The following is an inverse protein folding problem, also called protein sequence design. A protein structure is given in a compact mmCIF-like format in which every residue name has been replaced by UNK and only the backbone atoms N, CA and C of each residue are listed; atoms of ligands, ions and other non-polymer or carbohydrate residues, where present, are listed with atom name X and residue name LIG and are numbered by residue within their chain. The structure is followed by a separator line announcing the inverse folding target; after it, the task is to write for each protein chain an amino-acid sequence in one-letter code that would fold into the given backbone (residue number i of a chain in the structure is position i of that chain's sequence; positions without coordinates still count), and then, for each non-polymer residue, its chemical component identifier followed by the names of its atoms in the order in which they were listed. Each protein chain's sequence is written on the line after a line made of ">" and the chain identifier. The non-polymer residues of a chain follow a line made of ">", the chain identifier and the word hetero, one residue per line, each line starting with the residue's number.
data_IF_204603007586
#
_entry.id   IF_204603007586
#
_cell.length_a   1.000
_cell.length_b   1.000
_cell.length_c   1.000
_cell.angle_alpha   90.00
_cell.angle_beta   90.00
_cell.angle_gamma   90.00
#
_symmetry.space_group_name_H-M   'P 1'
#
loop_
_entity.id
_entity.type
_entity.pdbx_description
1 polymer ?
#
# COMPACT_ATOMS: atom_id res chain seq x y z
N UNK A 1 70.97 2.12 21.91
CA UNK A 1 70.17 3.63 20.81
C UNK A 1 68.75 3.20 21.58
N UNK A 2 67.66 4.34 21.15
CA UNK A 2 67.96 5.49 19.98
C UNK A 2 68.41 5.04 18.02
N UNK A 3 66.98 5.36 17.58
CA UNK A 3 67.10 5.19 16.02
C UNK A 3 65.20 4.97 15.72
N UNK A 4 64.38 6.01 15.68
CA UNK A 4 64.55 6.98 14.94
C UNK A 4 65.32 6.54 13.29
N UNK A 5 65.39 6.77 11.96
CA UNK A 5 63.77 7.84 11.58
C UNK A 5 63.14 7.50 10.23
N UNK A 6 61.98 7.53 9.70
CA UNK A 6 60.89 8.22 10.31
C UNK A 6 58.98 7.96 9.59
N UNK A 7 58.89 8.34 8.70
CA UNK A 7 59.30 9.52 8.13
C UNK A 7 58.02 9.75 6.50
N UNK A 8 57.13 9.36 6.50
CA UNK A 8 56.40 9.83 5.19
C UNK A 8 54.68 10.42 5.36
N UNK A 9 54.49 11.87 5.32
CA UNK A 9 53.32 12.31 5.04
C UNK A 9 52.96 12.57 3.40
N UNK A 10 51.72 13.72 4.06
CA UNK A 10 51.43 14.52 2.33
C UNK A 10 50.43 14.70 1.91
N UNK A 11 49.66 15.17 1.31
CA UNK A 11 48.32 15.05 1.22
C UNK A 11 47.37 15.50 -0.30
N UNK A 12 46.18 15.88 -0.22
CA UNK A 12 45.41 16.60 -1.41
C UNK A 12 44.76 15.88 -1.97
N UNK A 13 43.32 15.74 -2.80
CA UNK A 13 42.61 16.82 -2.77
C UNK A 13 41.28 16.44 -2.28
N UNK A 14 40.62 17.83 -2.12
CA UNK A 14 39.28 18.46 -2.03
C UNK A 14 39.01 19.08 -3.55
N UNK A 15 38.17 18.06 -4.73
CA UNK A 15 37.72 18.87 -5.65
C UNK A 15 36.08 19.09 -5.52
N UNK A 16 35.62 20.23 -6.04
CA UNK A 16 33.97 20.52 -6.06
C UNK A 16 33.85 20.91 -7.05
N UNK A 17 33.53 19.76 -7.60
CA UNK A 17 32.59 19.88 -8.64
C UNK A 17 31.49 20.23 -9.48
N UNK A 18 31.19 21.45 -9.94
CA UNK A 18 30.09 22.31 -10.42
C UNK A 18 28.66 21.79 -10.72
N UNK A 19 27.75 22.62 -9.96
CA UNK A 19 26.21 22.57 -10.64
C UNK A 19 26.54 22.41 -12.36
N UNK A 20 26.09 21.25 -12.71
CA UNK A 20 25.43 21.89 -14.25
C UNK A 20 23.79 22.03 -14.01
N UNK A 21 23.19 22.98 -14.05
CA UNK A 21 21.92 23.02 -14.19
C UNK A 21 21.64 22.59 -15.60
N UNK A 22 20.07 21.86 -15.94
CA UNK A 22 19.77 21.77 -17.35
C UNK A 22 19.12 22.97 -17.89
N UNK A 23 19.77 23.10 -18.89
CA UNK A 23 18.79 24.07 -19.65
C UNK A 23 17.50 24.17 -19.67
N UNK A 24 17.00 25.35 -20.00
CA UNK A 24 15.55 25.57 -19.54
C UNK A 24 15.15 25.23 -21.58
N UNK A 25 14.26 24.75 -21.74
CA UNK A 25 13.13 25.02 -23.06
C UNK A 25 13.25 26.20 -23.22
N UNK A 26 13.04 26.93 -24.75
CA UNK A 26 12.18 27.49 -25.24
C UNK A 26 11.14 27.97 -25.15
N UNK A 27 11.02 29.47 -24.11
CA UNK A 27 9.66 30.19 -24.66
C UNK A 27 9.02 30.77 -26.16
N UNK A 28 8.02 29.94 -26.80
CA UNK A 28 7.63 30.83 -28.34
C UNK A 28 7.02 32.18 -28.16
N UNK A 29 7.23 33.04 -28.67
CA UNK A 29 7.34 34.63 -28.68
C UNK A 29 5.41 35.24 -28.88
N UNK A 30 5.36 36.37 -27.94
CA UNK A 30 4.71 36.96 -27.87
C UNK A 30 3.80 37.47 -29.28
N UNK A 31 2.41 36.97 -29.03
CA UNK A 31 1.04 37.34 -29.98
C UNK A 31 0.54 38.52 -29.78
N UNK A 32 0.26 40.11 -30.74
CA UNK A 32 0.09 41.13 -30.33
C UNK A 32 -1.63 41.09 -29.67
N UNK A 33 -1.91 42.24 -28.93
CA UNK A 33 -3.29 42.50 -28.34
C UNK A 33 -3.85 43.53 -28.72
N UNK A 34 -4.72 43.39 -29.49
CA UNK A 34 -5.75 44.58 -29.51
C UNK A 34 -6.92 44.35 -29.35
N UNK A 35 -7.78 45.42 -28.79
CA UNK A 35 -9.31 45.59 -28.17
C UNK A 35 -10.34 46.51 -29.05
N UNK A 36 -11.52 45.02 -29.28
CA UNK A 36 -12.78 46.08 -29.24
C UNK A 36 -13.65 46.71 -27.86
N UNK A 37 -14.18 47.52 -28.60
CA UNK A 37 -15.01 48.44 -27.60
C UNK A 37 -16.39 48.02 -27.39
N UNK A 38 -17.07 48.81 -26.30
CA UNK A 38 -18.17 47.91 -25.52
C UNK A 38 -19.81 48.33 -26.41
N UNK A 39 -20.51 47.29 -26.96
CA UNK A 39 -21.66 47.69 -26.97
C UNK A 39 -23.11 46.87 -26.80
N UNK A 40 -23.75 46.91 -26.21
CA UNK A 40 -25.33 45.96 -25.78
C UNK A 40 -26.40 46.60 -26.96
N UNK A 41 -27.18 45.85 -27.01
CA UNK A 41 -28.63 46.23 -26.40
C UNK A 41 -29.34 44.67 -26.06
N UNK A 42 -30.34 44.56 -25.02
CA UNK A 42 -31.46 44.33 -25.11
C UNK A 42 -32.33 42.83 -25.36
N UNK A 43 -32.67 41.90 -24.35
CA UNK A 43 -33.98 41.44 -24.43
C UNK A 43 -34.75 40.62 -25.52
N UNK A 44 -34.69 39.66 -25.20
CA UNK A 44 -35.91 38.82 -24.74
C UNK A 44 -35.41 37.23 -24.40
N UNK A 45 -36.38 37.24 -22.88
CA UNK A 45 -37.57 36.61 -22.70
C UNK A 45 -38.44 35.63 -22.99
N UNK A 46 -37.93 34.34 -22.57
CA UNK A 46 -38.69 32.94 -22.65
C UNK A 46 -38.81 32.03 -21.33
N UNK A 47 -39.58 31.44 -20.82
CA UNK A 47 -39.79 30.46 -19.56
C UNK A 47 -39.30 29.57 -19.70
N UNK A 48 -39.51 29.47 -17.99
CA UNK A 48 -38.52 27.86 -17.83
C UNK A 48 -39.85 27.50 -16.25
N UNK A 49 -40.42 26.43 -16.30
CA UNK A 49 -41.27 26.45 -14.96
C UNK A 49 -40.76 25.81 -13.89
N UNK A 50 -40.44 26.28 -12.44
CA UNK A 50 -39.65 25.46 -11.52
C UNK A 50 -40.37 24.31 -10.74
N UNK A 51 -39.46 23.55 -10.86
CA UNK A 51 -40.19 21.99 -10.38
C UNK A 51 -39.87 21.55 -9.40
N UNK A 52 -40.29 21.76 -8.43
CA UNK A 52 -39.99 21.49 -6.96
C UNK A 52 -39.51 19.52 -6.96
N UNK A 53 -38.50 19.92 -7.26
CA UNK A 53 -37.80 18.42 -6.82
C UNK A 53 -37.42 18.10 -5.42
N UNK A 54 -38.80 17.11 -4.76
CA UNK A 54 -38.35 16.63 -4.02
C UNK A 54 -36.82 16.20 -3.22
N UNK A 55 -36.17 16.68 -2.17
CA UNK A 55 -35.08 15.93 -2.38
C UNK A 55 -35.22 14.87 -1.07
N UNK A 56 -35.38 14.02 -1.98
CA UNK A 56 -35.43 12.50 -1.25
C UNK A 56 -33.98 12.58 -0.88
N UNK A 57 -34.04 12.03 0.93
CA UNK A 57 -33.38 11.70 1.85
C UNK A 57 -33.01 10.43 1.50
N UNK A 58 -31.96 10.07 0.58
CA UNK A 58 -31.35 9.08 -0.51
C UNK A 58 -30.28 8.18 0.28
N UNK A 59 -30.99 7.52 1.70
CA UNK A 59 -30.27 6.88 2.60
C UNK A 59 -29.40 5.75 1.89
N UNK A 60 -28.54 6.01 2.35
CA UNK A 60 -27.49 5.30 1.43
C UNK A 60 -27.29 3.53 2.43
N UNK A 61 -27.60 3.01 1.74
CA UNK A 61 -27.83 1.50 1.77
C UNK A 61 -26.42 0.90 1.76
N UNK A 62 -25.52 1.44 3.08
CA UNK A 62 -23.87 0.84 3.50
C UNK A 62 -24.24 -0.66 3.36
N UNK A 63 -23.83 -1.66 2.37
CA UNK A 63 -24.50 -3.10 2.41
C UNK A 63 -23.49 -3.18 3.79
N UNK A 64 -24.50 -4.60 4.75
CA UNK A 64 -24.38 -4.89 5.75
C UNK A 64 -22.84 -5.42 5.92
N UNK A 65 -21.95 -5.51 6.82
CA UNK A 65 -20.27 -5.88 6.58
C UNK A 65 -20.86 -6.93 6.33
N UNK A 66 -19.73 -7.99 5.76
CA UNK A 66 -19.92 -9.50 5.70
C UNK A 66 -19.50 -10.10 7.35
N UNK A 67 -18.78 -9.14 7.90
CA UNK A 67 -18.35 -9.68 9.24
C UNK A 67 -19.19 -9.23 10.37
N UNK A 68 -19.67 -10.09 11.55
CA UNK A 68 -20.30 -9.33 12.68
C UNK A 68 -19.70 -8.53 13.52
N UNK A 69 -20.45 -7.26 14.27
CA UNK A 69 -20.01 -6.53 15.24
C UNK A 69 -18.85 -7.29 16.41
N UNK A 70 -18.36 -8.08 16.74
CA UNK A 70 -17.83 -8.94 17.36
C UNK A 70 -16.31 -9.20 16.86
N UNK A 71 -16.71 -9.09 15.71
CA UNK A 71 -15.62 -9.33 14.48
C UNK A 71 -14.69 -7.91 14.30
N UNK A 72 -15.48 -6.94 14.21
CA UNK A 72 -14.94 -5.73 14.05
C UNK A 72 -14.61 -5.19 15.12
N UNK A 73 -14.61 -5.44 16.52
CA UNK A 73 -14.49 -5.07 17.47
C UNK A 73 -12.92 -5.68 17.78
N UNK A 74 -12.89 -6.75 17.61
CA UNK A 74 -11.81 -7.47 17.69
C UNK A 74 -10.48 -7.44 16.63
N UNK A 75 -10.96 -6.91 14.93
CA UNK A 75 -10.12 -5.74 14.32
C UNK A 75 -9.70 -4.77 15.07
N UNK A 76 -10.30 -4.13 15.63
CA UNK A 76 -9.99 -2.73 16.45
C UNK A 76 -8.98 -3.10 17.11
N UNK A 77 -9.16 -3.81 18.29
CA UNK A 77 -7.98 -4.63 19.17
C UNK A 77 -7.08 -4.93 18.59
N UNK A 78 -7.42 -5.70 18.18
CA UNK A 78 -5.76 -6.04 16.93
C UNK A 78 -5.39 -4.77 16.52
N UNK A 79 -5.71 -3.83 15.81
CA UNK A 79 -5.26 -2.99 14.91
C UNK A 79 -4.28 -1.99 16.44
N UNK A 80 -4.71 -2.03 17.30
CA UNK A 80 -4.27 -1.22 18.30
C UNK A 80 -3.15 -2.34 18.76
N UNK A 81 -2.96 -3.34 19.25
CA UNK A 81 -2.23 -4.34 19.43
C UNK A 81 -0.75 -4.21 18.62
N UNK A 82 -1.00 -5.01 17.08
CA UNK A 82 -0.35 -4.43 16.15
C UNK A 82 0.64 -2.66 16.62
N UNK A 83 -0.24 -1.81 16.25
CA UNK A 83 0.57 -0.56 16.50
C UNK A 83 1.76 -0.66 17.50
N UNK A 84 1.28 -0.89 18.89
CA UNK A 84 2.03 -1.56 19.78
C UNK A 84 3.17 -1.91 19.42
N UNK A 85 3.18 -3.43 19.03
CA UNK A 85 3.89 -4.33 18.51
C UNK A 85 5.08 -3.79 17.28
N UNK A 86 4.61 -2.89 16.39
CA UNK A 86 5.51 -2.59 15.52
C UNK A 86 6.18 -1.22 15.71
N UNK A 87 5.38 -0.46 16.26
CA UNK A 87 6.73 0.79 17.26
C UNK A 87 7.29 0.26 17.88
N UNK A 88 7.14 -0.93 18.79
CA UNK A 88 8.17 -1.23 20.08
C UNK A 88 9.26 -2.19 19.49
N UNK A 89 8.98 -3.31 18.62
CA UNK A 89 10.05 -3.99 17.74
C UNK A 89 10.79 -3.11 16.64
N UNK A 90 10.40 -2.52 16.15
CA UNK A 90 11.05 -1.37 14.90
C UNK A 90 10.43 -2.54 13.91
N UNK A 91 9.29 -3.54 14.07
CA UNK A 91 9.19 -4.37 12.69
C UNK A 91 8.30 -3.98 11.53
N UNK A 92 7.76 -2.77 11.04
CA UNK A 92 7.39 -2.24 9.89
C UNK A 92 7.48 -3.25 8.57
N UNK A 93 9.36 -3.27 8.29
CA UNK A 93 9.26 -3.88 7.34
C UNK A 93 8.64 -5.09 7.46
N UNK A 94 9.27 -5.56 8.03
CA UNK A 94 8.58 -7.34 7.90
C UNK A 94 7.22 -7.70 7.64
N UNK A 95 6.80 -6.79 8.54
CA UNK A 95 5.27 -7.25 8.52
C UNK A 95 4.38 -6.58 7.13
N UNK A 96 4.95 -5.36 6.70
CA UNK A 96 4.50 -5.03 5.25
C UNK A 96 5.33 -6.15 4.40
N UNK A 97 6.18 -6.61 4.12
CA UNK A 97 6.68 -7.72 3.36
C UNK A 97 5.66 -8.98 3.73
N UNK A 98 5.23 -9.35 4.89
CA UNK A 98 4.03 -10.59 4.96
C UNK A 98 2.98 -10.52 4.58
N UNK A 99 2.34 -9.24 4.87
CA UNK A 99 1.87 -8.47 4.18
C UNK A 99 1.66 -8.71 2.62
N UNK A 100 2.56 -8.34 1.86
CA UNK A 100 2.55 -7.76 0.66
C UNK A 100 2.91 -9.64 -0.18
N UNK A 101 3.50 -10.34 0.55
CA UNK A 101 3.99 -12.08 0.02
C UNK A 101 2.60 -12.92 0.14
N UNK A 102 1.88 -12.89 0.94
CA UNK A 102 0.24 -13.48 1.21
C UNK A 102 -0.36 -12.84 0.02
N UNK A 103 -0.59 -11.34 -0.59
CA UNK A 103 -1.25 -10.82 -1.30
C UNK A 103 -0.64 -11.42 -2.61
N UNK A 104 0.13 -10.89 -3.04
CA UNK A 104 1.46 -11.54 -4.10
C UNK A 104 0.76 -13.09 -4.90
N UNK A 105 1.20 -13.61 -4.31
CA UNK A 105 0.18 -15.26 -5.07
C UNK A 105 -0.78 -15.09 -6.05
N UNK A 106 -1.54 -14.02 -5.77
CA UNK A 106 -2.83 -13.94 -6.34
C UNK A 106 -2.90 -14.42 -8.07
N UNK A 107 -3.12 -15.47 -8.60
CA UNK A 107 -3.42 -15.83 -10.01
C UNK A 107 -5.30 -15.20 -10.28
N UNK A 108 -5.33 -14.44 -11.02
CA UNK A 108 -6.71 -14.06 -11.84
C UNK A 108 -6.78 -14.83 -12.78
N UNK A 109 -6.25 -16.08 -13.76
CA UNK A 109 -6.47 -16.64 -14.15
C UNK A 109 -7.75 -18.39 -13.48
N UNK A 110 -6.68 -18.45 -12.74
CA UNK A 110 -7.29 -20.04 -11.74
C UNK A 110 -8.06 -19.34 -10.08
N UNK A 111 -8.01 -18.28 -9.92
CA UNK A 111 -8.53 -17.20 -8.98
C UNK A 111 -8.25 -18.00 -7.45
N UNK A 112 -6.55 -18.79 -7.62
CA UNK A 112 -5.99 -19.23 -6.31
C UNK A 112 -5.15 -18.10 -6.18
N UNK A 113 -4.37 -18.70 -4.84
CA UNK A 113 -3.83 -17.90 -4.10
C UNK A 113 -3.95 -16.26 -3.55
N UNK A 114 -3.42 -15.49 -3.32
CA UNK A 114 -3.45 -13.94 -2.79
C UNK A 114 -3.80 -14.16 -1.32
N UNK A 115 -4.43 -12.99 -0.91
CA UNK A 115 -4.81 -12.17 0.64
C UNK A 115 -5.59 -13.03 1.66
N UNK A 116 -5.03 -14.66 2.04
CA UNK A 116 -5.82 -15.56 2.33
C UNK A 116 -4.94 -16.22 3.40
N UNK A 117 -3.78 -15.66 3.75
CA UNK A 117 -3.43 -16.05 5.49
C UNK A 117 -2.55 -17.66 5.12
N UNK A 118 -2.61 -18.09 3.56
CA UNK A 118 -2.18 -19.37 3.75
C UNK A 118 -0.19 -19.52 3.88
N UNK A 119 -0.01 -18.23 3.71
CA UNK A 119 1.23 -18.49 4.06
C UNK A 119 1.74 -18.11 5.29
N UNK A 120 0.97 -18.96 6.47
CA UNK A 120 0.92 -19.26 7.64
C UNK A 120 1.48 -21.02 7.75
N UNK A 121 1.51 -22.02 7.19
CA UNK A 121 1.74 -23.19 6.77
C UNK A 121 3.24 -23.28 6.30
N UNK A 122 3.92 -24.23 6.53
CA UNK A 122 5.31 -24.44 6.62
C UNK A 122 5.72 -24.42 5.08
N UNK A 123 4.89 -25.23 4.10
CA UNK A 123 4.70 -25.45 2.50
C UNK A 123 5.08 -23.72 1.98
N UNK A 124 4.53 -22.82 2.29
CA UNK A 124 4.61 -21.25 2.07
C UNK A 124 5.65 -20.76 2.45
N UNK A 125 5.54 -21.01 3.65
CA UNK A 125 6.58 -20.03 4.71
C UNK A 125 7.98 -20.22 4.43
N UNK A 126 8.14 -21.81 3.52
CA UNK A 126 9.57 -22.20 3.23
C UNK A 126 9.98 -22.04 2.12
N UNK A 127 8.96 -21.35 1.19
CA UNK A 127 9.29 -20.86 -0.10
C UNK A 127 10.73 -19.96 -0.17
N UNK A 128 11.82 -20.27 -1.48
CA UNK A 128 12.64 -19.41 -1.12
C UNK A 128 12.38 -17.59 -0.88
N UNK A 129 11.59 -17.24 -1.89
CA UNK A 129 10.75 -16.07 -1.85
C UNK A 129 10.43 -15.35 -0.25
N UNK A 130 9.54 -16.39 0.54
CA UNK A 130 9.17 -16.16 1.85
C UNK A 130 9.97 -16.29 2.72
N UNK A 131 12.27 -16.53 2.80
CA UNK A 131 12.81 -17.41 3.54
C UNK A 131 12.51 -15.95 4.85
N UNK A 132 12.43 -15.76 6.21
CA UNK A 132 12.25 -15.44 6.96
C UNK A 132 11.32 -14.98 7.61
N UNK A 133 10.33 -14.89 6.88
CA UNK A 133 8.87 -14.74 7.44
C UNK A 133 8.02 -15.49 8.02
N UNK A 134 8.28 -16.58 8.62
CA UNK A 134 8.29 -17.39 10.11
C UNK A 134 8.44 -16.26 11.01
N UNK A 135 9.68 -15.50 11.42
CA UNK A 135 9.86 -14.72 12.14
C UNK A 135 8.53 -13.33 12.33
N UNK A 136 8.23 -12.84 11.47
CA UNK A 136 7.06 -12.08 11.27
C UNK A 136 5.85 -12.57 11.82
N UNK A 137 5.40 -14.32 11.50
CA UNK A 137 3.93 -14.97 11.62
C UNK A 137 4.16 -15.29 13.47
N UNK A 138 5.53 -15.91 13.27
CA UNK A 138 5.80 -15.85 15.35
C UNK A 138 5.44 -14.78 16.38
N UNK A 139 5.81 -13.59 15.32
CA UNK A 139 5.48 -11.82 16.20
C UNK A 139 3.84 -11.87 16.07
N UNK A 140 2.94 -12.84 15.20
CA UNK A 140 1.52 -12.07 15.17
C UNK A 140 0.61 -13.21 15.88
N UNK A 141 1.37 -14.33 16.25
CA UNK A 141 0.45 -15.38 17.35
C UNK A 141 0.03 -14.59 18.42
N UNK A 142 0.95 -14.01 19.40
CA UNK A 142 0.36 -14.02 20.45
C UNK A 142 -0.83 -12.74 20.59
N UNK A 143 -0.87 -11.81 18.93
CA UNK A 143 -1.96 -10.85 18.66
C UNK A 143 -3.04 -12.21 18.35
N UNK A 144 -2.98 -12.97 17.34
CA UNK A 144 -3.98 -13.78 16.76
C UNK A 144 -5.17 -14.68 17.97
N UNK A 145 -3.84 -15.15 18.98
CA UNK A 145 -4.31 -15.87 19.82
C UNK A 145 -5.76 -15.09 20.98
N UNK A 146 -5.46 -13.64 21.29
CA UNK A 146 -6.42 -12.77 21.53
C UNK A 146 -7.52 -12.10 20.78
N UNK A 147 -7.48 -12.27 19.87
CA UNK A 147 -8.27 -12.18 18.74
C UNK A 147 -8.90 -13.75 17.57
N UNK A 148 -9.81 -14.22 18.09
CA UNK A 148 -9.63 -15.50 17.66
C UNK A 148 -10.78 -15.60 16.50
N UNK A 149 -11.49 -14.30 16.86
CA UNK A 149 -12.88 -14.79 15.27
C UNK A 149 -11.81 -14.09 14.23
N UNK A 150 -10.64 -13.06 14.12
CA UNK A 150 -10.04 -12.38 12.79
C UNK A 150 -9.54 -13.50 12.46
N UNK A 151 -9.30 -13.67 11.01
CA UNK A 151 -9.06 -14.75 10.21
C UNK A 151 -7.20 -13.84 10.04
N UNK A 152 -6.12 -15.01 9.74
CA UNK A 152 -4.69 -15.13 9.63
C UNK A 152 -4.91 -13.47 8.15
N UNK A 153 -5.85 -14.08 7.37
CA UNK A 153 -5.95 -13.35 6.55
C UNK A 153 -5.86 -11.80 6.50
N UNK A 154 -7.07 -11.57 7.30
CA UNK A 154 -7.03 -10.31 7.84
C UNK A 154 -6.08 -9.16 8.39
N UNK A 155 -5.60 -10.58 9.54
CA UNK A 155 -4.92 -9.97 10.57
C UNK A 155 -3.46 -9.52 9.85
N UNK A 156 -2.88 -10.44 9.04
CA UNK A 156 -1.90 -10.09 8.47
C UNK A 156 -1.92 -8.80 7.47
N UNK A 157 -2.86 -8.57 6.48
CA UNK A 157 -3.07 -7.39 5.83
C UNK A 157 -3.49 -6.13 6.87
N UNK A 158 -3.90 -6.73 8.06
CA UNK A 158 -3.88 -5.25 8.84
C UNK A 158 -2.64 -4.90 9.04
N UNK A 159 -1.53 -5.89 9.58
CA UNK A 159 -0.45 -5.96 10.52
C UNK A 159 0.38 -4.97 9.37
N UNK A 160 0.31 -5.14 8.13
CA UNK A 160 0.46 -4.14 6.62
C UNK A 160 0.67 -3.10 6.37
N UNK A 161 -0.96 -2.55 6.49
CA UNK A 161 -1.63 -1.77 6.96
C UNK A 161 -1.00 -0.65 7.54
N UNK A 162 -1.34 -0.98 9.30
CA UNK A 162 -0.42 -0.38 10.34
C UNK A 162 0.88 -0.46 10.03
N UNK A 163 2.05 -1.27 9.51
CA UNK A 163 3.30 -1.33 9.34
C UNK A 163 3.33 0.36 8.29
N UNK A 164 2.85 0.71 7.41
CA UNK A 164 2.65 1.72 6.78
C UNK A 164 2.30 3.09 7.74
N UNK A 165 1.13 2.92 8.19
CA UNK A 165 0.69 4.13 8.95
C UNK A 165 1.91 4.56 10.42
N UNK A 166 2.31 3.56 10.89
CA UNK A 166 3.17 3.73 11.94
C UNK A 166 5.01 4.32 11.39
N UNK A 167 4.99 4.00 10.13
CA UNK A 167 6.17 4.86 9.45
C UNK A 167 5.78 5.91 9.07
N UNK A 168 4.86 6.16 9.20
CA UNK A 168 4.10 7.82 8.76
C UNK A 168 4.03 8.29 7.19
N UNK A 169 3.43 6.65 6.92
CA UNK A 169 2.91 6.80 5.32
C UNK A 169 1.41 6.84 5.54
N UNK A 170 0.44 6.79 4.34
CA UNK A 170 -0.64 7.22 4.28
C UNK A 170 -1.89 6.45 5.16
N UNK A 171 -2.87 7.10 5.79
CA UNK A 171 -4.14 6.16 5.82
C UNK A 171 -4.76 5.41 4.90
N UNK A 172 -4.28 3.97 5.26
CA UNK A 172 -5.17 2.98 4.23
C UNK A 172 -6.44 2.30 4.66
N UNK A 173 -7.42 2.36 4.28
CA UNK A 173 -8.75 1.95 4.20
C UNK A 173 -8.77 0.76 4.41
N UNK A 174 -9.03 -0.01 6.05
CA UNK A 174 -8.96 -1.34 6.17
C UNK A 174 -10.43 -2.02 5.99
N UNK A 175 -10.94 -2.69 4.80
CA UNK A 175 -12.16 -3.51 4.71
C UNK A 175 -11.92 -4.92 5.72
N UNK A 176 -12.30 -5.69 6.56
CA UNK A 176 -12.57 -7.06 6.67
C UNK A 176 -13.54 -7.58 5.88
N UNK A 177 -13.12 -9.25 6.16
CA UNK A 177 -13.83 -10.40 5.80
C UNK A 177 -12.99 -11.11 5.00
N UNK A 178 -11.82 -11.45 4.77
CA UNK A 178 -10.95 -12.30 4.17
C UNK A 178 -11.06 -13.60 5.01
N UNK A 179 -11.04 -14.62 3.90
CA UNK A 179 -11.07 -15.94 4.77
C UNK A 179 -9.99 -16.79 5.49
N UNK A 180 -9.97 -17.34 5.57
CA UNK A 180 -8.39 -18.13 5.80
C UNK A 180 -8.41 -19.54 4.81
N UNK A 181 -7.64 -19.71 3.95
CA UNK A 181 -7.33 -20.88 3.03
C UNK A 181 -6.60 -21.81 3.97
N UNK A 182 -7.02 -23.15 3.48
CA UNK A 182 -5.90 -24.22 4.14
C UNK A 182 -5.42 -24.96 2.73
N UNK A 183 -4.92 -24.34 1.39
CA UNK A 183 -4.39 -24.55 0.56
C UNK A 183 -3.16 -23.75 0.14
N UNK A 184 -1.99 -24.31 0.29
CA UNK A 184 -0.93 -23.37 -0.32
C UNK A 184 -1.22 -23.00 -1.93
N UNK A 185 -0.65 -22.17 -2.30
CA UNK A 185 -0.28 -21.71 -3.91
C UNK A 185 0.93 -21.72 -4.01
N UNK A 186 1.13 -22.66 -5.22
CA UNK A 186 2.42 -22.97 -5.77
C UNK A 186 3.85 -22.01 -5.60
N UNK A 187 5.21 -22.35 -5.54
CA UNK A 187 5.79 -21.40 -5.48
C UNK A 187 6.17 -20.89 -6.79
N UNK A 188 6.56 -19.61 -7.00
CA UNK A 188 7.18 -19.04 -8.67
C UNK A 188 6.33 -18.01 -8.59
N UNK A 189 5.45 -17.93 -7.97
CA UNK A 189 4.42 -16.40 -8.59
C UNK A 189 4.68 -15.13 -7.97
N UNK A 190 5.64 -15.54 -6.91
CA UNK A 190 6.31 -13.91 -6.29
C UNK A 190 7.56 -13.46 -7.26
N UNK A 191 7.34 -11.71 -7.44
CA UNK A 191 8.63 -11.31 -8.51
C UNK A 191 9.97 -12.16 -7.99
N UNK A 192 10.85 -11.76 -9.01
CA UNK A 192 11.99 -12.47 -9.06
C UNK A 192 12.78 -11.12 -9.29
N UNK A 193 13.73 -10.57 -7.74
CA UNK A 193 14.35 -9.21 -7.80
C UNK A 193 15.56 -9.23 -8.88
N UNK A 194 16.05 -10.39 -9.18
CA UNK A 194 17.20 -10.78 -10.67
C UNK A 194 16.69 -10.41 -12.03
N UNK A 195 15.45 -10.13 -12.49
CA UNK A 195 14.69 -9.98 -13.41
C UNK A 195 14.37 -8.72 -13.81
N UNK A 196 14.35 -8.01 -14.64
CA UNK A 196 14.59 -6.26 -14.63
C UNK A 196 13.18 -6.01 -15.00
N UNK A 197 12.57 -7.16 -16.18
CA UNK A 197 11.16 -6.96 -16.71
C UNK A 197 9.69 -7.07 -15.96
N UNK A 198 9.99 -7.39 -14.54
CA UNK A 198 8.37 -7.84 -13.99
C UNK A 198 7.44 -6.24 -13.25
N UNK A 199 8.53 -5.08 -13.52
CA UNK A 199 7.58 -4.05 -12.97
C UNK A 199 6.32 -3.63 -12.87
N UNK A 200 5.74 -3.79 -13.85
CA UNK A 200 4.61 -3.56 -13.95
C UNK A 200 3.59 -4.19 -13.61
N UNK A 201 2.72 -5.26 -14.47
CA UNK A 201 1.87 -5.61 -13.67
C UNK A 201 1.76 -6.45 -12.73
N UNK A 202 3.24 -7.10 -12.06
CA UNK A 202 3.07 -7.78 -10.92
C UNK A 202 2.85 -7.10 -9.70
N UNK A 203 3.55 -5.86 -9.68
CA UNK A 203 3.35 -4.96 -8.76
C UNK A 203 2.20 -3.71 -8.73
N UNK A 204 1.57 -3.71 -9.63
CA UNK A 204 0.54 -2.96 -9.64
C UNK A 204 -0.90 -3.75 -9.40
N UNK A 205 -0.90 -5.12 -9.57
CA UNK A 205 -1.82 -6.06 -8.85
C UNK A 205 -1.70 -6.64 -7.36
N UNK A 206 -0.35 -6.14 -6.86
CA UNK A 206 -0.62 -6.81 -5.58
C UNK A 206 -0.46 -5.32 -4.73
N UNK A 207 0.32 -4.23 -4.69
CA UNK A 207 -0.07 -3.20 -4.03
C UNK A 207 -0.91 -2.04 -3.87
N UNK A 208 -2.08 -3.04 -5.29
CA UNK A 208 -3.87 -2.28 -5.17
C UNK A 208 -4.40 -3.32 -4.50
N UNK A 209 -4.03 -4.85 -4.82
CA UNK A 209 -4.82 -5.79 -4.23
C UNK A 209 -5.34 -5.14 -2.65
N UNK A 210 -4.59 -4.66 -1.71
CA UNK A 210 -4.79 -3.64 -0.57
C UNK A 210 -5.84 -2.71 -1.05
N UNK A 211 -5.58 -1.93 -2.06
CA UNK A 211 -6.42 -0.52 -2.50
C UNK A 211 -8.23 -0.69 -3.10
N UNK A 212 -8.01 -1.78 -3.73
CA UNK A 212 -8.86 -2.09 -4.99
C UNK A 212 -10.04 -2.86 -4.91
N UNK A 213 -10.24 -3.41 -3.69
CA UNK A 213 -11.26 -4.29 -3.14
C UNK A 213 -12.89 -3.44 -3.26
N UNK A 214 -12.42 -1.99 -2.96
CA UNK A 214 -13.35 -0.67 -3.50
C UNK A 214 -14.48 -1.45 -4.21
N UNK A 215 -13.53 -2.11 -5.63
CA UNK A 215 -13.60 -2.46 -7.09
C UNK A 215 -14.01 -2.97 -7.62
N UNK A 216 -14.39 -5.12 -6.51
CA UNK A 216 -15.05 -5.32 -7.49
C UNK A 216 -15.54 -6.31 -6.31
N UNK A 217 -17.03 -6.20 -6.52
CA UNK A 217 -17.80 -6.97 -5.59
C UNK A 217 -17.87 -7.95 -7.14
N UNK A 218 -17.60 -9.11 -6.22
CA UNK A 218 -17.92 -10.53 -6.90
C UNK A 218 -17.97 -11.83 -5.52
#
# INVERSE_FOLDING_TARGET
>A
GRTRLDGAEQPIARSALSRRLHPSAPFPLLLHLSPPSPNTPHLTSLLAPPISSLLVLGSSAMAAPVVDAEYLRQVDRARRALRALIASKGCAPIMLRLAWHDAGTYDVNTRTGGANGSIRYEEEYTHGSNAGLKIAIDLLEPIKAKHPKVTYADLYQLAGVVAVEVTGGPTVEFIPGRRDSSVCPREGRLPDAKKGNYCYYCFYLSMFSCYLKQLIKM
#
